data_IF_654256250196
#
_entry.id   IF_654256250196
#
_cell.length_a   1.000
_cell.length_b   1.000
_cell.length_c   1.000
_cell.angle_alpha   90.00
_cell.angle_beta   90.00
_cell.angle_gamma   90.00
#
_symmetry.space_group_name_H-M   'P 1'
#
loop_
_entity.id
_entity.type
_entity.pdbx_description
1 polymer ?
#
# COMPACT_ATOMS: atom_id res chain seq x y z
N UNK A 1 22.04 19.28 18.64
CA UNK A 1 20.37 18.91 18.95
C UNK A 1 20.46 17.49 19.06
N UNK A 2 19.38 16.77 20.10
CA UNK A 2 19.47 15.84 20.23
C UNK A 2 18.95 14.84 19.51
N UNK A 3 19.28 14.29 18.19
CA UNK A 3 19.16 13.18 17.47
C UNK A 3 17.78 12.23 18.10
N UNK A 4 17.72 12.26 18.85
CA UNK A 4 16.83 11.31 19.84
C UNK A 4 15.34 11.77 19.44
N UNK A 5 15.41 13.25 20.34
CA UNK A 5 14.21 13.79 20.42
C UNK A 5 13.65 14.78 19.33
N UNK A 6 14.78 14.42 18.20
CA UNK A 6 13.38 15.29 16.81
C UNK A 6 12.98 14.16 16.28
N UNK A 7 13.68 12.64 16.13
CA UNK A 7 13.26 11.51 15.66
C UNK A 7 11.76 11.25 16.31
N UNK A 8 11.83 11.20 17.97
CA UNK A 8 10.40 10.98 18.31
C UNK A 8 9.32 12.02 18.17
N UNK A 9 9.60 13.67 17.98
CA UNK A 9 8.93 14.66 17.59
C UNK A 9 8.63 13.78 15.99
N UNK A 10 9.38 13.60 15.03
CA UNK A 10 8.75 13.17 13.87
C UNK A 10 7.65 11.96 13.85
N UNK A 11 8.41 10.81 14.27
CA UNK A 11 7.07 9.81 14.86
C UNK A 11 5.99 10.26 15.18
N UNK A 12 5.76 11.12 16.50
CA UNK A 12 4.77 11.47 16.76
C UNK A 12 3.73 12.42 15.65
N UNK A 13 4.20 13.11 15.85
CA UNK A 13 3.34 13.66 14.09
C UNK A 13 3.14 13.17 12.55
N UNK A 14 4.10 12.30 12.28
CA UNK A 14 3.42 11.25 11.31
C UNK A 14 2.39 10.10 11.46
N UNK A 15 2.40 9.81 13.35
CA UNK A 15 1.51 8.91 13.90
C UNK A 15 0.12 9.76 14.21
N UNK A 16 -0.15 10.35 14.26
CA UNK A 16 -0.90 11.76 14.64
C UNK A 16 -1.47 12.14 13.28
N UNK A 17 -0.83 12.50 12.29
CA UNK A 17 -1.32 13.17 11.06
C UNK A 17 -2.19 11.69 10.78
N UNK A 18 -1.20 10.78 9.98
CA UNK A 18 -2.05 9.34 9.52
C UNK A 18 -3.10 8.96 10.41
N UNK A 19 -3.15 8.91 11.55
CA UNK A 19 -4.38 8.76 12.87
C UNK A 19 -5.40 9.42 12.40
N UNK A 20 -5.26 10.96 12.33
CA UNK A 20 -5.93 12.16 11.86
C UNK A 20 -7.02 11.94 11.06
N UNK A 21 -6.19 12.00 9.94
CA UNK A 21 -6.81 11.89 8.10
C UNK A 21 -7.40 10.36 8.23
N UNK A 22 -6.99 9.16 8.95
CA UNK A 22 -7.66 7.99 8.75
C UNK A 22 -8.91 8.17 9.29
N UNK A 23 -9.42 8.73 10.66
CA UNK A 23 -10.03 8.77 11.27
C UNK A 23 -11.01 10.14 11.25
N UNK A 24 -10.47 10.79 10.58
CA UNK A 24 -11.27 12.26 9.82
C UNK A 24 -12.32 10.89 9.01
N UNK A 25 -12.00 10.49 7.92
CA UNK A 25 -13.14 9.64 6.40
C UNK A 25 -14.27 8.69 8.10
N UNK A 26 -14.08 8.06 8.84
CA UNK A 26 -15.31 7.51 9.89
C UNK A 26 -16.07 8.58 10.32
N UNK A 27 -15.28 9.51 10.82
CA UNK A 27 -15.95 10.84 11.53
C UNK A 27 -17.16 11.45 10.60
N UNK A 28 -16.36 11.79 9.49
CA UNK A 28 -16.86 12.15 8.10
C UNK A 28 -18.30 10.92 7.47
N UNK A 29 -18.30 10.13 8.18
CA UNK A 29 -19.39 8.70 7.20
C UNK A 29 -20.42 9.30 7.53
N UNK A 30 -21.11 10.05 8.54
CA UNK A 30 -22.43 10.89 8.41
C UNK A 30 -22.78 11.53 7.29
N UNK A 31 -21.94 12.17 6.49
CA UNK A 31 -22.02 12.67 5.41
C UNK A 31 -21.50 11.96 4.29
N UNK A 32 -21.13 11.06 4.55
CA UNK A 32 -20.95 9.91 2.94
C UNK A 32 -21.95 9.85 2.63
N UNK A 33 -23.76 9.89 2.43
CA UNK A 33 -24.19 9.88 1.56
C UNK A 33 -24.25 11.25 0.59
N UNK A 34 -24.50 12.00 0.96
CA UNK A 34 -24.27 13.58 0.03
C UNK A 34 -23.20 13.47 -1.25
N UNK A 35 -22.26 13.50 -0.19
CA UNK A 35 -20.85 13.09 -1.35
C UNK A 35 -20.84 12.09 -2.02
N UNK A 36 -21.41 10.71 -1.51
CA UNK A 36 -21.86 9.70 -2.76
C UNK A 36 -22.40 10.00 -3.92
N UNK A 37 -23.72 10.91 -3.41
CA UNK A 37 -24.56 10.77 -4.64
C UNK A 37 -24.15 11.93 -5.66
N UNK A 38 -23.34 12.62 -5.39
CA UNK A 38 -22.70 13.86 -5.61
C UNK A 38 -21.64 13.10 -6.73
N UNK A 39 -20.48 12.01 -6.04
CA UNK A 39 -19.62 11.49 -7.10
C UNK A 39 -20.28 10.59 -7.71
N UNK A 40 -21.13 10.10 -7.44
CA UNK A 40 -22.00 8.91 -8.40
C UNK A 40 -22.74 10.21 -9.83
N UNK A 41 -23.14 11.34 -9.56
CA UNK A 41 -23.52 12.30 -10.67
C UNK A 41 -22.33 12.40 -11.55
N UNK A 42 -21.01 12.13 -11.22
CA UNK A 42 -20.20 12.67 -12.16
C UNK A 42 -18.96 11.27 -12.25
N UNK A 43 -19.05 11.21 -13.57
CA UNK A 43 -18.12 10.02 -14.25
C UNK A 43 -16.53 10.30 -14.22
N UNK A 44 -16.44 11.25 -13.89
CA UNK A 44 -14.83 11.95 -13.61
C UNK A 44 -14.36 11.39 -12.11
N UNK A 45 -15.38 12.01 -11.35
CA UNK A 45 -15.19 11.38 -9.95
C UNK A 45 -15.26 9.94 -9.79
N UNK A 46 -15.72 9.35 -10.70
CA UNK A 46 -16.09 8.10 -10.56
C UNK A 46 -14.77 7.06 -10.75
N UNK A 47 -14.13 8.16 -11.91
CA UNK A 47 -12.92 7.74 -11.99
C UNK A 47 -11.37 7.55 -11.02
N UNK A 48 -11.57 8.60 -10.39
CA UNK A 48 -10.73 8.79 -9.13
C UNK A 48 -10.59 7.77 -8.21
N UNK A 49 -11.18 7.17 -8.32
CA UNK A 49 -11.06 5.70 -6.99
C UNK A 49 -10.31 4.92 -7.72
N UNK A 50 -10.57 4.86 -8.84
CA UNK A 50 -9.08 3.94 -9.24
C UNK A 50 -8.27 4.34 -9.68
N UNK A 51 -8.14 5.56 -10.44
CA UNK A 51 -7.04 6.68 -10.57
C UNK A 51 -6.17 6.30 -9.26
N UNK A 52 -6.83 7.01 -8.68
CA UNK A 52 -6.03 7.51 -7.47
C UNK A 52 -5.55 6.09 -6.31
N UNK A 53 -6.10 5.01 -6.33
CA UNK A 53 -4.86 3.65 -6.07
C UNK A 53 -4.09 3.26 -6.77
N UNK A 54 -4.14 3.28 -8.37
CA UNK A 54 -3.06 2.93 -9.16
C UNK A 54 -2.31 3.85 -9.52
N UNK A 55 -2.00 5.51 -9.24
CA UNK A 55 -1.02 6.32 -8.43
C UNK A 55 -0.50 6.11 -7.70
N UNK A 56 -1.67 5.49 -6.03
CA UNK A 56 -0.50 5.53 -4.74
C UNK A 56 0.21 3.81 -4.89
N UNK A 57 -0.42 3.21 -5.53
CA UNK A 57 0.96 1.75 -6.22
C UNK A 57 1.85 2.32 -6.35
N UNK A 58 1.32 3.17 -7.97
CA UNK A 58 3.01 3.01 -8.69
C UNK A 58 3.94 4.39 -8.26
N UNK A 59 3.79 5.08 -7.49
CA UNK A 59 4.16 5.77 -6.15
C UNK A 59 5.28 4.75 -5.52
N UNK A 60 4.41 4.12 -4.47
CA UNK A 60 4.81 3.89 -3.09
C UNK A 60 5.87 1.64 -4.13
N UNK A 61 5.30 1.70 -4.98
CA UNK A 61 6.07 0.30 -5.71
C UNK A 61 7.03 0.39 -6.62
N UNK A 62 6.89 1.49 -7.77
CA UNK A 62 7.97 1.95 -8.57
C UNK A 62 9.31 2.05 -8.13
N UNK A 63 9.80 2.92 -6.45
CA UNK A 63 10.94 3.06 -5.97
C UNK A 63 11.56 1.74 -5.91
N UNK A 64 10.51 0.50 -5.16
CA UNK A 64 11.47 -0.28 -4.43
C UNK A 64 11.37 -1.59 -5.67
N UNK A 65 10.37 -1.65 -7.31
CA UNK A 65 10.97 -2.17 -8.29
C UNK A 65 12.14 -1.83 -8.44
N UNK A 66 12.58 -0.43 -9.01
CA UNK A 66 13.76 0.03 -9.17
C UNK A 66 14.93 -0.56 -8.45
N UNK A 67 14.73 -0.23 -6.94
CA UNK A 67 15.70 -0.62 -5.94
C UNK A 67 16.13 -2.20 -6.55
N UNK A 68 15.10 -2.99 -6.49
CA UNK A 68 14.93 -4.76 -6.45
C UNK A 68 15.84 -4.97 -8.38
N UNK A 69 15.69 -3.98 -9.06
CA UNK A 69 16.39 -4.31 -10.44
C UNK A 69 17.68 -4.10 -10.29
N UNK A 70 17.93 -2.88 -9.68
CA UNK A 70 19.55 -3.02 -9.14
C UNK A 70 19.87 -3.89 -8.87
N UNK A 71 19.27 -4.31 -7.37
CA UNK A 71 20.25 -5.14 -6.77
C UNK A 71 19.90 -6.80 -7.16
N UNK A 72 19.48 -7.29 -8.84
CA UNK A 72 19.36 -8.28 -9.43
C UNK A 72 18.44 -9.16 -8.85
N UNK A 73 17.15 -8.66 -8.29
CA UNK A 73 16.45 -9.22 -7.44
C UNK A 73 14.96 -9.36 -7.98
N UNK A 74 15.31 -9.18 -8.93
CA UNK A 74 14.15 -9.13 -9.73
C UNK A 74 13.06 -10.61 -9.94
N UNK A 75 13.62 -11.37 -9.58
CA UNK A 75 13.41 -13.05 -9.97
C UNK A 75 12.39 -13.35 -7.98
N UNK A 76 12.82 -13.02 -7.11
CA UNK A 76 12.11 -13.36 -6.14
C UNK A 76 11.19 -11.89 -6.19
N UNK A 77 11.64 -10.62 -6.25
CA UNK A 77 10.35 -9.71 -6.21
C UNK A 77 9.24 -9.98 -6.90
N UNK A 78 9.34 -10.82 -8.36
CA UNK A 78 8.44 -10.81 -9.39
C UNK A 78 7.07 -11.75 -8.61
N UNK A 79 8.31 -13.24 -8.21
CA UNK A 79 7.24 -14.45 -7.52
C UNK A 79 6.57 -13.67 -6.33
N UNK A 80 7.01 -13.25 -5.28
CA UNK A 80 6.06 -11.88 -4.46
C UNK A 80 4.95 -11.63 -4.49
N UNK A 81 5.05 -10.78 -5.89
CA UNK A 81 4.03 -10.24 -6.63
C UNK A 81 3.16 -10.83 -7.08
N UNK A 82 3.71 -11.67 -7.49
CA UNK A 82 2.49 -12.98 -8.53
C UNK A 82 2.11 -13.87 -7.10
N UNK A 83 2.51 -14.27 -6.26
CA UNK A 83 1.44 -14.75 -5.43
C UNK A 83 0.49 -14.32 -4.48
N UNK A 84 1.04 -12.60 -3.96
CA UNK A 84 0.52 -12.13 -3.68
C UNK A 84 -0.86 -11.64 -3.92
N UNK A 85 -0.74 -11.32 -5.89
CA UNK A 85 -1.94 -11.60 -6.63
C UNK A 85 -3.13 -12.77 -6.91
N UNK A 86 -2.15 -13.50 -6.96
CA UNK A 86 -2.99 -14.93 -6.82
C UNK A 86 -3.55 -15.27 -5.89
N UNK A 87 -3.12 -15.52 -4.53
CA UNK A 87 -3.82 -15.48 -3.37
C UNK A 87 -4.90 -14.70 -3.30
N UNK A 88 -4.35 -13.50 -3.22
CA UNK A 88 -5.97 -12.49 -3.28
C UNK A 88 -6.92 -12.80 -4.15
N UNK A 89 -6.75 -13.10 -5.70
CA UNK A 89 -7.88 -13.52 -6.37
C UNK A 89 -8.41 -15.02 -5.90
N UNK A 90 -7.82 -15.79 -5.17
CA UNK A 90 -8.06 -17.00 -4.47
C UNK A 90 -9.23 -16.82 -3.52
N UNK A 91 -8.60 -16.29 -2.50
CA UNK A 91 -8.85 -16.11 -0.92
C UNK A 91 -9.84 -14.76 -1.03
N UNK A 92 -10.08 -13.92 -1.77
CA UNK A 92 -10.57 -12.22 -1.39
C UNK A 92 -10.06 -12.09 -0.27
N UNK A 93 -8.94 -12.02 0.80
CA UNK A 93 -8.66 -11.89 1.94
C UNK A 93 -7.10 -11.27 1.67
N UNK A 94 -7.29 -10.12 2.18
CA UNK A 94 -5.67 -8.91 2.25
C UNK A 94 -4.74 -9.84 2.93
N UNK A 95 -5.04 -9.99 4.01
CA UNK A 95 -4.08 -10.31 5.14
C UNK A 95 -3.16 -11.80 4.78
N UNK A 96 -4.27 -12.99 4.19
CA UNK A 96 -3.58 -13.93 3.86
C UNK A 96 -2.56 -13.95 2.32
N UNK A 97 -3.33 -13.29 1.69
CA UNK A 97 -2.81 -12.85 0.33
C UNK A 97 -0.80 -12.06 0.59
N UNK A 98 -0.99 -11.35 1.47
CA UNK A 98 0.08 -10.40 1.92
C UNK A 98 1.28 -11.27 2.50
N UNK A 99 0.89 -12.07 3.45
CA UNK A 99 1.48 -12.74 4.42
C UNK A 99 2.15 -13.85 3.16
N UNK A 100 1.35 -14.32 2.14
CA UNK A 100 1.77 -15.77 1.13
C UNK A 100 2.46 -15.05 0.75
N UNK A 101 2.53 -13.74 0.21
CA UNK A 101 3.63 -13.17 -0.50
C UNK A 101 5.34 -12.72 -0.03
N UNK A 102 4.89 -12.62 1.38
CA UNK A 102 5.86 -12.23 2.32
C UNK A 102 6.92 -13.61 2.19
N UNK A 103 6.46 -14.90 2.31
CA UNK A 103 6.61 -16.26 2.70
C UNK A 103 6.92 -16.56 1.11
N UNK A 104 6.76 -16.58 0.18
CA UNK A 104 7.38 -16.86 -1.37
C UNK A 104 8.61 -15.60 -1.50
N UNK A 105 8.29 -14.80 -1.32
CA UNK A 105 9.72 -13.74 -1.07
C UNK A 105 10.78 -14.31 -1.06
N UNK A 106 10.56 -14.50 0.62
CA UNK A 106 12.00 -14.78 1.98
C UNK A 106 11.99 -15.84 0.99
N UNK A 107 11.41 -16.78 0.45
CA UNK A 107 11.41 -18.42 0.39
C UNK A 107 12.22 -18.49 -0.90
N UNK A 108 11.83 -17.71 -2.31
CA UNK A 108 13.13 -17.30 -3.13
C UNK A 108 14.07 -16.93 -3.06
N UNK A 109 14.28 -15.71 -2.16
CA UNK A 109 15.31 -15.03 -1.85
C UNK A 109 16.46 -16.02 -1.44
N UNK A 110 15.88 -16.52 -0.23
CA UNK A 110 16.75 -17.88 0.80
C UNK A 110 17.58 -18.69 -0.42
N UNK A 111 16.46 -19.02 -1.66
CA UNK A 111 17.39 -19.49 -2.48
C UNK A 111 18.46 -19.43 -4.05
N UNK A 112 17.98 -18.10 -4.83
CA UNK A 112 18.62 -17.02 -4.98
C UNK A 112 19.87 -16.48 -5.14
N UNK A 113 19.43 -16.03 -3.80
CA UNK A 113 20.26 -14.87 -3.22
C UNK A 113 21.54 -15.53 -1.52
N UNK A 114 21.38 -16.68 -1.87
CA UNK A 114 22.26 -17.44 -0.69
C UNK A 114 23.32 -17.82 -1.28
#
# INVERSE_FOLDING_TARGET
MNDAGSLLLAIGVIGLTTYGTRVLPFLLGARGDALSRWIEGSPVLKALGPSLIAALAAVTVGPDAVKAIEAGRLLPYGVGAAVTVGVLIWRKDLGTAVLAGIVAYGGVFAVVGG
#
